data_IF_406563851721
#
_entry.id   IF_406563851721
#
_cell.length_a   1.000
_cell.length_b   1.000
_cell.length_c   1.000
_cell.angle_alpha   90.00
_cell.angle_beta   90.00
_cell.angle_gamma   90.00
#
_symmetry.space_group_name_H-M   'P 1'
#
loop_
_entity.id
_entity.type
_entity.pdbx_description
1 polymer ?
#
# COMPACT_ATOMS: atom_id res chain seq x y z
N UNK A 1 -7.35 -53.55 -30.64
CA UNK A 1 -6.95 -55.12 -29.67
C UNK A 1 -5.08 -55.11 -29.68
N UNK A 2 -4.63 -54.31 -28.56
CA UNK A 2 -3.21 -54.59 -28.00
C UNK A 2 -3.32 -54.39 -26.38
N UNK A 3 -3.38 -55.65 -25.65
CA UNK A 3 -3.05 -55.50 -24.08
C UNK A 3 -1.37 -55.20 -24.34
N UNK A 4 -1.70 -54.06 -22.79
CA UNK A 4 -0.34 -54.01 -22.44
C UNK A 4 -0.48 -54.44 -20.99
N UNK A 5 0.58 -55.45 -20.40
CA UNK A 5 0.81 -56.28 -19.28
C UNK A 5 1.02 -55.56 -18.00
N UNK A 6 0.73 -55.32 -17.11
CA UNK A 6 1.62 -54.13 -16.20
C UNK A 6 2.33 -55.53 -15.20
N UNK A 7 3.45 -55.26 -15.17
CA UNK A 7 4.69 -55.74 -14.46
C UNK A 7 4.98 -55.42 -12.89
N UNK A 8 4.56 -56.09 -11.91
CA UNK A 8 4.67 -55.86 -10.50
C UNK A 8 6.02 -56.05 -10.21
N UNK A 9 7.18 -55.08 -9.86
CA UNK A 9 7.92 -55.25 -9.54
C UNK A 9 8.04 -55.29 -7.83
N UNK A 10 8.11 -56.54 -7.43
CA UNK A 10 8.64 -56.58 -5.30
C UNK A 10 10.35 -56.85 -4.81
N UNK A 11 9.63 -55.49 -4.28
CA UNK A 11 11.30 -55.42 -3.18
C UNK A 11 10.73 -56.31 -2.29
N UNK A 12 12.05 -57.20 -1.89
CA UNK A 12 12.02 -57.52 -0.57
C UNK A 12 12.81 -57.00 0.43
N UNK A 13 12.56 -56.65 1.22
CA UNK A 13 13.50 -56.02 2.38
C UNK A 13 14.23 -57.24 3.47
N UNK A 14 15.21 -57.25 3.30
CA UNK A 14 16.07 -58.24 4.27
C UNK A 14 16.16 -57.15 5.21
N UNK A 15 15.34 -57.67 6.69
CA UNK A 15 15.94 -57.31 7.64
C UNK A 15 16.82 -57.99 8.84
N UNK A 16 18.62 -57.46 8.50
CA UNK A 16 19.17 -58.27 9.15
C UNK A 16 19.45 -57.28 10.93
N UNK A 17 19.05 -58.27 11.60
CA UNK A 17 18.92 -58.23 12.95
C UNK A 17 20.36 -57.88 13.68
N UNK A 18 20.60 -57.18 14.40
CA UNK A 18 21.91 -56.92 15.12
C UNK A 18 21.59 -56.99 16.78
N UNK A 19 21.96 -58.04 17.79
CA UNK A 19 21.11 -58.16 18.57
C UNK A 19 22.59 -57.92 19.42
N UNK A 20 22.45 -56.34 19.93
CA UNK A 20 23.90 -56.24 21.37
C UNK A 20 23.14 -56.39 22.54
N UNK A 21 24.33 -57.22 23.34
CA UNK A 21 23.93 -57.54 24.85
C UNK A 21 23.96 -56.63 25.60
N UNK A 22 23.30 -56.07 26.17
CA UNK A 22 23.17 -55.10 27.47
C UNK A 22 23.73 -55.80 28.71
N UNK A 23 24.69 -55.31 28.84
CA UNK A 23 25.65 -55.62 30.21
C UNK A 23 25.19 -54.63 31.14
N UNK A 24 24.89 -54.76 32.25
CA UNK A 24 24.19 -53.81 33.07
C UNK A 24 25.38 -53.07 33.86
N UNK A 25 25.36 -51.63 34.22
CA UNK A 25 26.23 -51.63 34.81
C UNK A 25 24.76 -50.40 35.51
N UNK A 26 24.49 -50.80 36.68
CA UNK A 26 24.03 -49.33 38.02
C UNK A 26 24.83 -48.30 38.05
N UNK A 27 24.40 -47.09 37.57
CA UNK A 27 24.74 -46.04 37.70
C UNK A 27 24.12 -45.52 39.09
N UNK A 28 24.65 -44.83 39.61
CA UNK A 28 24.01 -44.45 41.22
C UNK A 28 23.63 -42.71 40.54
N UNK A 29 22.28 -42.91 41.45
CA UNK A 29 21.24 -41.78 40.83
C UNK A 29 21.73 -40.65 41.58
N UNK A 30 22.51 -39.72 41.02
CA UNK A 30 23.07 -38.28 40.97
C UNK A 30 21.93 -37.54 41.20
N UNK A 31 21.12 -37.14 42.14
CA UNK A 31 19.79 -36.09 42.38
C UNK A 31 20.21 -34.75 40.98
N UNK A 32 19.07 -34.99 40.16
CA UNK A 32 19.24 -33.68 39.06
C UNK A 32 18.85 -32.63 39.94
N UNK A 33 19.48 -31.92 40.33
CA UNK A 33 18.95 -30.22 40.72
C UNK A 33 17.58 -29.83 39.77
N UNK A 34 16.61 -29.20 40.41
CA UNK A 34 15.67 -28.90 40.18
C UNK A 34 15.92 -27.91 39.06
N UNK A 35 16.31 -27.70 37.93
CA UNK A 35 16.49 -27.06 36.69
C UNK A 35 15.28 -25.90 36.98
N UNK A 36 15.89 -24.93 37.61
CA UNK A 36 15.86 -23.62 37.70
C UNK A 36 14.55 -23.09 36.66
N UNK A 37 13.19 -23.16 36.50
CA UNK A 37 12.41 -22.29 35.35
C UNK A 37 12.79 -21.67 34.93
N UNK A 38 13.11 -21.55 33.40
CA UNK A 38 13.73 -19.95 32.98
C UNK A 38 12.68 -18.97 33.73
N UNK A 39 13.78 -18.21 33.98
CA UNK A 39 13.02 -17.07 34.43
C UNK A 39 12.33 -16.20 33.56
N UNK A 40 11.12 -15.79 33.65
CA UNK A 40 9.76 -15.26 32.54
C UNK A 40 10.34 -14.47 32.41
N UNK A 41 11.63 -13.80 31.89
CA UNK A 41 10.94 -12.41 31.47
C UNK A 41 10.71 -12.52 29.92
N UNK A 42 9.63 -11.84 29.88
CA UNK A 42 9.31 -12.13 28.26
C UNK A 42 10.29 -12.26 26.88
N UNK A 43 9.85 -12.91 25.77
CA UNK A 43 10.82 -12.99 24.50
C UNK A 43 10.41 -11.74 24.27
N UNK A 44 11.74 -10.82 24.24
CA UNK A 44 11.68 -9.43 23.78
C UNK A 44 10.68 -9.07 22.51
N UNK A 45 10.47 -10.04 21.16
CA UNK A 45 9.85 -9.64 20.44
C UNK A 45 8.45 -10.18 20.97
N UNK A 46 8.23 -11.25 21.49
CA UNK A 46 6.63 -10.58 22.40
C UNK A 46 6.20 -9.86 22.80
N UNK A 47 7.25 -8.89 23.96
CA UNK A 47 6.99 -7.68 24.43
C UNK A 47 6.65 -6.20 23.83
N UNK A 48 7.47 -6.32 22.06
CA UNK A 48 7.14 -5.78 21.38
C UNK A 48 5.60 -5.84 20.66
N UNK A 49 5.46 -6.85 20.33
CA UNK A 49 4.15 -7.46 19.44
C UNK A 49 2.88 -6.82 20.66
N UNK A 50 2.96 -7.57 22.08
CA UNK A 50 2.17 -7.62 22.91
C UNK A 50 1.46 -5.58 22.86
N UNK A 51 2.54 -4.67 22.98
CA UNK A 51 2.17 -3.21 22.57
C UNK A 51 1.70 -2.98 21.72
N UNK A 52 1.98 -3.01 20.57
CA UNK A 52 2.05 -2.53 19.12
C UNK A 52 1.01 -3.29 18.79
N UNK A 53 0.68 -4.64 18.95
CA UNK A 53 -0.41 -5.23 18.24
C UNK A 53 -1.49 -4.74 18.34
N UNK A 54 -2.51 -4.04 19.62
CA UNK A 54 -3.56 -3.43 19.37
C UNK A 54 -3.82 -2.39 18.51
N UNK A 55 -2.67 -1.43 18.48
CA UNK A 55 -3.16 -0.27 17.13
C UNK A 55 -2.67 -1.03 15.91
N UNK A 56 -2.44 -2.13 15.46
CA UNK A 56 -2.72 -3.05 13.93
C UNK A 56 -4.14 -3.44 13.85
N UNK A 57 -4.39 -3.06 12.55
CA UNK A 57 -5.84 -2.89 12.11
C UNK A 57 -5.67 -3.71 10.81
N UNK A 58 -6.88 -4.71 10.79
CA UNK A 58 -6.89 -5.00 8.98
C UNK A 58 -7.42 -4.38 8.22
N UNK A 59 -7.03 -3.81 7.16
CA UNK A 59 -7.55 -2.90 6.12
C UNK A 59 -8.18 -3.79 5.02
N UNK A 60 -9.50 -3.44 4.73
CA UNK A 60 -10.30 -4.19 3.61
C UNK A 60 -10.92 -3.34 2.56
N UNK A 61 -10.60 -3.43 1.22
CA UNK A 61 -11.53 -2.65 0.22
C UNK A 61 -11.79 -3.57 -0.95
N UNK A 62 -13.25 -3.37 -0.82
CA UNK A 62 -14.28 -3.77 -2.50
C UNK A 62 -13.58 -3.15 -3.36
N UNK A 63 -12.97 -4.27 -4.42
CA UNK A 63 -12.73 -3.58 -5.54
C UNK A 63 -13.57 -4.17 -6.55
N UNK A 64 -13.49 -3.73 -7.53
CA UNK A 64 -14.59 -4.19 -8.82
C UNK A 64 -13.43 -4.70 -9.80
N UNK A 65 -13.54 -5.77 -10.25
CA UNK A 65 -12.67 -6.44 -11.41
C UNK A 65 -13.66 -6.61 -12.48
N UNK A 66 -12.93 -6.49 -13.78
CA UNK A 66 -13.36 -7.21 -15.21
C UNK A 66 -13.67 -8.64 -14.59
N UNK A 67 -14.51 -9.27 -15.47
CA UNK A 67 -15.33 -11.00 -15.12
C UNK A 67 -14.58 -11.59 -16.57
N UNK A 68 -14.58 -12.84 -16.73
CA UNK A 68 -14.16 -13.31 -17.93
C UNK A 68 -15.21 -13.66 -18.96
N UNK A 69 -16.48 -12.71 -18.37
CA UNK A 69 -17.40 -12.64 -19.81
C UNK A 69 -17.76 -10.94 -19.63
N UNK A 70 -17.12 -10.14 -19.38
CA UNK A 70 -17.78 -8.59 -19.33
C UNK A 70 -18.50 -8.04 -18.44
N UNK A 71 -18.73 -8.91 -17.22
CA UNK A 71 -19.75 -8.69 -16.55
C UNK A 71 -18.12 -8.17 -15.38
N UNK A 72 -18.98 -7.29 -14.30
CA UNK A 72 -18.31 -6.44 -13.22
C UNK A 72 -18.62 -7.77 -12.09
N UNK A 73 -17.40 -7.77 -11.37
CA UNK A 73 -17.23 -9.17 -10.25
C UNK A 73 -16.73 -8.16 -9.22
N UNK A 74 -17.39 -8.31 -8.37
CA UNK A 74 -16.95 -7.59 -6.74
C UNK A 74 -15.84 -8.81 -6.00
N UNK A 75 -14.36 -8.12 -6.04
CA UNK A 75 -13.35 -8.63 -5.34
C UNK A 75 -13.07 -7.86 -4.10
N UNK A 76 -12.22 -8.56 -3.09
CA UNK A 76 -12.08 -7.89 -1.77
C UNK A 76 -10.40 -7.66 -1.97
N UNK A 77 -9.76 -6.49 -1.55
CA UNK A 77 -8.54 -6.55 -1.53
C UNK A 77 -7.88 -6.32 0.51
N UNK A 78 -6.87 -7.09 0.77
CA UNK A 78 -6.98 -7.10 2.13
C UNK A 78 -5.61 -6.80 2.42
N UNK A 79 -5.46 -6.00 3.43
CA UNK A 79 -4.42 -5.38 3.78
C UNK A 79 -4.31 -4.92 5.35
N UNK A 80 -3.25 -4.58 5.66
CA UNK A 80 -3.02 -3.90 6.86
C UNK A 80 -2.84 -2.41 7.04
N UNK A 81 -2.72 -1.66 8.59
CA UNK A 81 -2.42 -0.47 8.74
C UNK A 81 -2.42 -0.30 10.24
N UNK A 82 -1.58 0.78 10.53
CA UNK A 82 -1.43 0.89 11.94
C UNK A 82 -2.10 2.28 12.33
N UNK A 83 -2.89 2.82 13.82
CA UNK A 83 -3.34 3.45 14.22
C UNK A 83 -1.88 4.31 15.16
N UNK A 84 -2.10 5.91 13.85
CA UNK A 84 -0.98 6.39 14.60
C UNK A 84 -1.43 7.75 16.01
N UNK A 85 -2.54 8.36 15.74
CA UNK A 85 -3.71 9.22 16.40
C UNK A 85 -4.80 8.37 17.45
N UNK A 86 -4.53 8.47 18.16
CA UNK A 86 -6.02 8.17 19.01
C UNK A 86 -7.56 8.80 19.03
N UNK A 87 -7.75 9.31 17.77
CA UNK A 87 -8.89 9.82 16.85
C UNK A 87 -8.98 9.40 16.00
N UNK A 88 -8.15 8.21 15.33
CA UNK A 88 -8.68 7.26 14.41
C UNK A 88 -8.07 7.53 13.02
N UNK A 89 -6.61 8.34 12.94
CA UNK A 89 -5.54 8.24 12.08
C UNK A 89 -4.63 7.23 11.44
N UNK A 90 -4.76 6.59 10.73
CA UNK A 90 -4.36 5.42 10.59
C UNK A 90 -3.28 5.22 8.72
N UNK A 91 -1.96 4.40 9.47
CA UNK A 91 -1.44 4.53 8.13
C UNK A 91 -1.05 3.61 7.29
N UNK A 92 -1.28 3.53 5.85
CA UNK A 92 -1.52 2.30 4.86
C UNK A 92 -0.89 2.39 3.76
N UNK A 93 -0.51 1.14 3.18
CA UNK A 93 0.51 1.17 1.74
C UNK A 93 -1.26 2.29 0.61
N UNK A 94 -0.72 2.77 -0.19
CA UNK A 94 -1.79 3.32 -1.28
C UNK A 94 -2.49 2.00 -2.24
N UNK A 95 -1.56 1.13 -2.54
CA UNK A 95 -2.33 -0.45 -3.19
C UNK A 95 -2.83 -0.66 -2.40
N UNK A 96 -3.13 -0.39 -1.21
CA UNK A 96 -3.98 -1.60 -0.39
C UNK A 96 -5.53 -0.85 -0.72
N UNK A 97 -5.46 0.33 -0.82
CA UNK A 97 -6.98 1.12 -1.20
C UNK A 97 -7.56 1.67 -2.31
N UNK A 98 -6.27 1.95 -3.10
CA UNK A 98 -6.11 2.16 -4.47
C UNK A 98 -7.45 1.50 -5.42
N UNK A 99 -8.33 1.72 -6.19
CA UNK A 99 -9.29 1.44 -7.16
C UNK A 99 -10.58 1.17 -6.57
N UNK A 100 -10.48 1.26 -4.60
CA UNK A 100 -11.42 0.43 -3.74
C UNK A 100 -12.70 1.18 -4.16
N UNK A 101 -13.84 0.78 -3.75
CA UNK A 101 -15.07 1.72 -3.90
C UNK A 101 -15.90 2.04 -1.82
N UNK A 102 -15.15 0.94 -1.18
CA UNK A 102 -15.47 1.31 0.00
C UNK A 102 -13.90 0.87 0.47
N UNK A 103 -13.61 1.14 2.25
CA UNK A 103 -12.85 1.01 2.50
C UNK A 103 -13.29 0.97 4.10
N UNK A 104 -12.82 -0.51 5.00
CA UNK A 104 -13.11 -0.83 5.78
C UNK A 104 -12.10 -1.15 6.96
N UNK A 105 -11.76 -0.74 8.04
CA UNK A 105 -11.04 -0.85 9.06
C UNK A 105 -11.66 -2.11 10.18
N UNK A 106 -11.05 -2.99 10.54
CA UNK A 106 -11.20 -4.02 11.24
C UNK A 106 -10.19 -4.01 13.07
N UNK A 107 -10.46 -3.60 13.63
CA UNK A 107 -9.35 -3.58 14.97
C UNK A 107 -8.76 -4.97 15.38
N UNK A 108 -7.91 -5.53 15.73
CA UNK A 108 -7.16 -6.54 16.61
C UNK A 108 -7.86 -7.00 17.47
N UNK A 109 -8.94 -6.47 18.48
CA UNK A 109 -8.84 -6.53 19.64
C UNK A 109 -9.77 -8.24 19.47
N UNK A 110 -9.85 -8.87 20.91
CA UNK A 110 -10.60 -9.90 20.99
C UNK A 110 -12.06 -10.21 20.38
N UNK A 111 -12.87 -8.86 20.69
CA UNK A 111 -13.46 -8.79 19.67
C UNK A 111 -13.96 -7.36 18.47
N UNK A 112 -12.56 -8.24 17.48
CA UNK A 112 -12.72 -6.85 16.58
C UNK A 112 -13.76 -6.01 15.91
N UNK A 113 -13.83 -4.72 16.31
CA UNK A 113 -14.75 -3.74 15.54
C UNK A 113 -14.59 -3.29 14.37
N UNK A 114 -15.48 -2.99 13.67
CA UNK A 114 -15.17 -2.77 11.93
C UNK A 114 -15.92 -1.12 12.01
N UNK A 115 -15.35 -0.27 11.12
CA UNK A 115 -15.29 0.70 10.77
C UNK A 115 -15.46 1.25 9.48
N UNK A 116 -15.95 2.08 8.95
CA UNK A 116 -15.84 2.79 7.63
C UNK A 116 -14.52 3.84 7.54
N UNK A 117 -13.86 3.49 6.44
CA UNK A 117 -12.69 4.15 6.34
C UNK A 117 -12.73 5.16 5.25
N UNK A 118 -11.96 6.67 5.19
CA UNK A 118 -11.98 7.34 4.17
C UNK A 118 -10.14 7.86 4.20
N UNK A 119 -9.44 7.85 3.44
CA UNK A 119 -8.33 8.38 2.67
C UNK A 119 -8.51 9.76 2.94
N UNK A 120 -7.75 10.18 3.93
CA UNK A 120 -7.97 12.20 3.94
C UNK A 120 -6.42 12.44 3.62
N UNK A 121 -5.48 11.73 2.62
CA UNK A 121 -4.25 11.95 2.63
C UNK A 121 -3.82 10.75 1.82
N UNK A 122 -2.05 11.13 1.19
CA UNK A 122 -1.10 9.92 1.03
C UNK A 122 0.00 10.46 0.01
N UNK A 123 0.37 9.56 -0.53
CA UNK A 123 1.33 9.82 -1.88
C UNK A 123 1.59 8.58 -2.78
N UNK A 124 0.42 8.08 -3.92
CA UNK A 124 0.12 7.10 -4.31
C UNK A 124 1.77 6.55 -5.14
N UNK A 125 2.86 7.58 -5.23
CA UNK A 125 3.62 7.39 -5.79
C UNK A 125 4.80 6.89 -5.08
N UNK A 126 4.80 7.05 -3.84
CA UNK A 126 5.50 6.36 -2.66
C UNK A 126 4.86 5.44 -2.39
N UNK A 127 3.52 5.05 -2.68
CA UNK A 127 3.14 3.82 -2.01
C UNK A 127 2.12 3.91 -0.33
N UNK A 128 2.00 5.50 0.04
CA UNK A 128 1.69 5.74 1.07
C UNK A 128 -0.22 6.00 0.82
N UNK A 129 -0.39 5.74 1.91
CA UNK A 129 -2.16 6.26 2.13
C UNK A 129 -2.21 6.64 3.65
N UNK A 130 -3.11 7.95 3.98
CA UNK A 130 -3.39 7.54 5.56
C UNK A 130 -4.98 7.75 5.19
N UNK A 131 -5.36 7.00 6.51
CA UNK A 131 -7.04 6.86 6.39
C UNK A 131 -7.25 7.70 7.78
N UNK A 132 -8.57 7.81 7.87
CA UNK A 132 -9.47 8.17 9.10
C UNK A 132 -10.65 7.58 9.39
N UNK A 133 -10.89 6.87 10.51
CA UNK A 133 -12.31 6.55 10.96
C UNK A 133 -12.58 7.23 11.59
N UNK A 134 -14.39 7.27 12.31
CA UNK A 134 -14.43 7.87 13.13
C UNK A 134 -14.58 6.70 14.85
N UNK A 135 -13.52 7.29 15.41
CA UNK A 135 -13.04 6.48 16.67
C UNK A 135 -12.64 7.08 17.72
N UNK A 136 -12.45 7.11 18.60
CA UNK A 136 -11.30 7.99 19.69
C UNK A 136 -10.93 6.96 20.37
N UNK A 137 -9.97 7.43 21.14
CA UNK A 137 -9.07 6.62 22.62
C UNK A 137 -9.08 5.55 21.80
N UNK A 138 -8.07 5.52 20.94
CA UNK A 138 -7.82 3.80 20.17
C UNK A 138 -6.17 4.03 20.52
N UNK A 139 -5.97 2.47 20.50
CA UNK A 139 -4.59 2.48 20.58
C UNK A 139 -3.76 2.91 19.33
N UNK A 140 -2.62 3.21 20.25
CA UNK A 140 -1.63 3.79 18.82
C UNK A 140 -0.20 3.18 18.83
N UNK A 141 0.48 3.46 18.01
CA UNK A 141 1.85 2.65 18.04
C UNK A 141 2.49 4.09 17.43
N UNK A 142 4.11 4.05 18.69
CA UNK A 142 4.68 5.30 18.07
C UNK A 142 5.46 5.20 16.76
N UNK A 143 6.10 6.49 16.38
CA UNK A 143 6.53 6.37 14.91
C UNK A 143 8.19 6.62 15.52
N UNK A 144 9.28 5.83 14.90
CA UNK A 144 10.40 5.70 15.48
C UNK A 144 10.77 6.58 14.27
N UNK A 145 12.96 6.10 14.17
CA UNK A 145 13.49 6.78 13.21
C UNK A 145 14.39 6.14 12.90
N UNK A 146 14.11 6.13 11.16
CA UNK A 146 14.58 4.83 10.38
C UNK A 146 15.84 5.36 9.85
N UNK A 147 16.37 6.57 9.81
CA UNK A 147 17.86 7.12 9.89
C UNK A 147 18.97 6.61 10.82
N UNK A 148 18.35 6.29 12.17
CA UNK A 148 19.05 5.56 13.20
C UNK A 148 19.38 3.89 13.00
N UNK A 149 18.98 3.66 12.11
CA UNK A 149 18.61 1.92 11.48
C UNK A 149 20.07 2.15 11.51
N UNK A 150 20.55 0.57 11.84
CA UNK A 150 21.83 0.00 11.43
C UNK A 150 21.62 -1.32 11.15
N UNK A 151 22.41 -2.12 9.86
CA UNK A 151 22.36 -3.49 9.97
C UNK A 151 22.98 -4.55 10.80
N UNK A 152 21.82 -5.51 10.58
CA UNK A 152 21.75 -6.23 11.29
C UNK A 152 21.15 -5.88 12.83
N UNK A 153 20.40 -4.65 12.68
CA UNK A 153 19.36 -4.52 14.08
C UNK A 153 17.93 -5.29 14.11
N UNK A 154 17.42 -6.12 15.39
CA UNK A 154 16.65 -6.59 15.15
C UNK A 154 15.07 -5.66 14.88
N UNK A 155 14.11 -6.37 14.15
CA UNK A 155 12.85 -6.06 12.94
C UNK A 155 11.95 -6.70 13.61
N UNK A 156 10.29 -6.73 14.07
CA UNK A 156 9.30 -7.63 13.84
C UNK A 156 8.28 -6.42 12.39
N UNK A 157 8.26 -7.54 12.10
CA UNK A 157 6.74 -7.08 10.89
C UNK A 157 5.30 -7.68 11.65
N UNK A 158 4.19 -6.85 11.57
CA UNK A 158 3.28 -7.40 11.83
C UNK A 158 2.31 -7.30 10.65
N UNK A 159 1.33 -8.18 10.38
CA UNK A 159 0.12 -7.77 9.40
C UNK A 159 -0.85 -8.47 9.27
N UNK A 160 -2.19 -8.74 8.21
CA UNK A 160 -2.77 -9.90 8.35
C UNK A 160 -2.61 -10.13 6.79
N UNK A 161 -1.53 -11.03 7.11
CA UNK A 161 -1.36 -11.94 5.93
C UNK A 161 -1.78 -12.78 5.47
N UNK A 162 -2.12 -13.01 3.67
CA UNK A 162 -2.80 -13.91 3.69
C UNK A 162 -4.24 -13.95 3.67
N UNK A 163 -5.74 -13.23 4.18
CA UNK A 163 -6.56 -12.92 5.16
C UNK A 163 -6.81 -13.96 5.61
N UNK A 164 -5.97 -14.99 6.71
CA UNK A 164 -6.17 -15.78 7.03
C UNK A 164 -6.75 -15.75 8.56
N UNK A 165 -7.74 -16.40 8.98
CA UNK A 165 -8.54 -16.47 9.94
C UNK A 165 -7.98 -16.39 11.48
N UNK A 166 -8.01 -15.89 12.34
CA UNK A 166 -7.51 -15.82 13.78
C UNK A 166 -6.25 -14.70 13.98
N UNK A 167 -6.55 -13.69 13.22
CA UNK A 167 -5.85 -12.52 13.78
C UNK A 167 -4.43 -11.96 12.48
N UNK A 168 -3.73 -11.08 13.33
CA UNK A 168 -2.79 -11.01 12.29
C UNK A 168 -0.99 -12.03 12.81
N UNK A 169 -0.22 -11.56 11.68
CA UNK A 169 0.72 -12.62 12.02
C UNK A 169 1.94 -11.69 12.09
N UNK A 170 2.51 -12.23 12.76
CA UNK A 170 4.37 -12.08 12.87
C UNK A 170 5.34 -12.60 12.82
N UNK A 171 6.28 -11.68 12.09
CA UNK A 171 7.30 -12.31 11.73
C UNK A 171 8.71 -11.04 12.17
N UNK A 172 9.73 -12.02 12.22
CA UNK A 172 10.72 -11.20 13.17
C UNK A 172 12.19 -11.76 12.00
N UNK A 173 12.76 -10.62 12.28
CA UNK A 173 14.21 -10.35 11.42
C UNK A 173 14.91 -10.00 11.76
N UNK A 174 15.59 -9.14 10.70
CA UNK A 174 17.00 -8.37 10.77
C UNK A 174 16.99 -6.82 9.60
N UNK A 175 17.48 -6.02 10.02
CA UNK A 175 17.89 -5.13 8.83
C UNK A 175 18.57 -5.88 8.19
N UNK A 176 18.65 -5.97 6.85
CA UNK A 176 19.91 -6.79 5.57
C UNK A 176 20.10 -5.53 4.90
N UNK A 177 19.98 -4.60 4.42
CA UNK A 177 20.11 -3.47 3.82
C UNK A 177 18.68 -2.52 4.32
N UNK A 178 19.65 -1.11 4.10
CA UNK A 178 19.12 0.57 3.95
C UNK A 178 19.46 1.02 2.66
N UNK A 179 18.37 2.28 2.72
CA UNK A 179 18.76 3.34 1.31
C UNK A 179 18.88 2.73 -0.23
N UNK A 180 18.17 1.54 -0.27
CA UNK A 180 17.89 0.84 -1.60
C UNK A 180 16.57 1.81 -2.60
N UNK A 181 17.17 1.63 -3.65
CA UNK A 181 15.44 1.62 -4.63
C UNK A 181 15.02 0.43 -4.73
N UNK A 182 13.89 0.01 -5.04
CA UNK A 182 13.22 -0.98 -5.89
C UNK A 182 12.48 -0.33 -6.79
N UNK A 183 12.28 -1.62 -7.57
CA UNK A 183 11.03 -1.05 -9.11
C UNK A 183 10.38 -2.56 -8.74
N UNK A 184 9.00 -2.12 -8.97
CA UNK A 184 8.31 -2.89 -8.95
C UNK A 184 7.25 -3.17 -9.81
N UNK A 185 6.76 -4.19 -10.86
CA UNK A 185 5.73 -3.83 -11.79
C UNK A 185 4.53 -4.02 -11.21
N UNK A 186 3.70 -3.16 -11.21
CA UNK A 186 2.47 -2.60 -11.15
C UNK A 186 1.60 -2.34 -12.06
N UNK A 187 1.13 -3.16 -13.20
CA UNK A 187 -0.15 -2.88 -14.10
C UNK A 187 -1.24 -2.48 -13.74
N UNK A 188 -1.67 -2.04 -12.26
CA UNK A 188 -2.89 -1.81 -11.86
C UNK A 188 -2.34 0.14 -11.13
N UNK A 189 -1.09 0.32 -10.66
CA UNK A 189 -1.35 1.44 -10.67
C UNK A 189 -1.51 2.64 -11.35
N UNK A 190 -2.39 3.57 -11.40
CA UNK A 190 -2.71 4.39 -12.12
C UNK A 190 -2.01 5.80 -12.26
N UNK A 191 -1.69 5.98 -11.22
CA UNK A 191 0.05 6.98 -11.27
C UNK A 191 1.33 6.38 -11.42
N UNK A 192 1.62 4.93 -11.65
CA UNK A 192 3.02 4.70 -12.08
C UNK A 192 3.12 4.98 -13.40
N UNK A 193 4.46 5.47 -13.83
CA UNK A 193 5.13 5.43 -15.07
C UNK A 193 5.00 4.39 -15.73
N UNK A 194 4.80 3.42 -16.55
CA UNK A 194 4.76 2.28 -17.40
C UNK A 194 4.74 1.65 -16.40
N UNK A 195 3.34 1.68 -15.54
CA UNK A 195 2.78 0.16 -14.96
C UNK A 195 4.12 0.13 -14.29
N UNK A 196 4.80 0.41 -13.18
CA UNK A 196 6.07 0.03 -12.40
C UNK A 196 6.13 1.34 -11.30
N UNK A 197 5.71 0.42 -10.12
CA UNK A 197 6.13 1.61 -9.13
C UNK A 197 7.54 1.50 -8.89
N UNK A 198 8.12 3.00 -8.46
CA UNK A 198 9.44 2.90 -7.23
C UNK A 198 9.32 2.95 -6.68
N UNK A 199 10.12 2.47 -5.69
CA UNK A 199 10.21 2.61 -4.28
C UNK A 199 11.61 3.31 -3.90
N UNK A 200 11.94 4.50 -3.61
CA UNK A 200 13.04 5.15 -3.13
C UNK A 200 13.25 5.67 -1.27
N UNK A 201 14.42 4.90 -0.96
CA UNK A 201 14.63 4.64 0.47
C UNK A 201 13.98 3.37 1.13
N UNK A 202 14.08 2.33 0.30
CA UNK A 202 13.39 1.46 1.47
C UNK A 202 14.67 0.61 2.45
N UNK A 203 13.92 -0.02 3.51
CA UNK A 203 14.37 -0.76 4.41
C UNK A 203 14.38 -2.22 3.42
N UNK A 204 15.64 -2.98 3.60
CA UNK A 204 15.30 -4.83 3.63
C UNK A 204 15.58 -5.70 4.69
N UNK A 205 15.09 -6.30 4.47
CA UNK A 205 14.64 -6.83 5.79
C UNK A 205 14.46 -8.70 5.38
N UNK A 206 14.80 -9.72 5.92
CA UNK A 206 14.94 -11.17 6.43
C UNK A 206 13.53 -11.66 7.00
N UNK A 207 13.01 -10.63 7.60
CA UNK A 207 11.52 -11.27 7.83
C UNK A 207 10.36 -11.03 7.08
N UNK A 208 9.67 -12.28 7.10
CA UNK A 208 8.62 -12.09 6.14
C UNK A 208 7.81 -11.50 5.90
N UNK A 209 7.76 -10.77 4.52
CA UNK A 209 6.90 -9.94 4.12
C UNK A 209 5.89 -10.44 2.66
N UNK A 210 4.88 -10.83 3.27
CA UNK A 210 3.76 -11.31 2.04
C UNK A 210 2.59 -10.83 2.19
N UNK A 211 1.53 -11.30 1.10
CA UNK A 211 0.74 -10.76 0.51
C UNK A 211 -0.21 -10.09 1.89
N UNK A 212 -1.03 -8.92 2.36
CA UNK A 212 -1.73 -8.73 3.70
C UNK A 212 -0.86 -7.89 4.62
N UNK A 213 0.50 -8.63 4.74
CA UNK A 213 1.34 -7.59 5.30
C UNK A 213 1.82 -6.15 5.14
N UNK A 214 1.46 -5.96 3.76
CA UNK A 214 1.35 -4.58 3.23
C UNK A 214 0.38 -3.80 3.76
N UNK A 215 1.18 -2.36 3.96
CA UNK A 215 0.73 -1.50 4.96
C UNK A 215 0.69 -1.73 6.66
N UNK A 216 1.27 -2.77 6.80
CA UNK A 216 1.63 -3.04 8.06
C UNK A 216 2.94 -2.23 9.06
N UNK A 217 2.74 -2.37 10.34
CA UNK A 217 4.37 -1.88 10.62
C UNK A 217 5.85 -2.82 10.69
N UNK A 218 6.78 -1.94 10.53
CA UNK A 218 7.83 -2.96 10.65
C UNK A 218 8.71 -1.94 11.92
N UNK A 219 8.69 -2.92 12.83
CA UNK A 219 9.05 -2.33 14.26
C UNK A 219 10.31 -2.64 14.55
N UNK A 220 11.11 -1.67 15.17
CA UNK A 220 12.18 -1.96 16.03
C UNK A 220 11.62 -2.57 17.35
N UNK A 221 12.95 -2.55 18.12
CA UNK A 221 12.59 -3.56 19.49
C UNK A 221 12.23 -2.74 20.63
N UNK A 222 12.68 -1.61 20.94
CA UNK A 222 11.74 -0.24 21.31
C UNK A 222 9.90 -0.33 20.89
N UNK A 223 9.58 -1.22 19.96
CA UNK A 223 8.22 -0.63 19.19
C UNK A 223 7.33 0.57 19.05
N UNK A 224 8.37 0.97 18.09
CA UNK A 224 8.22 2.03 17.38
C UNK A 224 8.57 1.49 15.99
N UNK A 225 7.53 2.71 14.97
CA UNK A 225 7.69 1.83 13.75
C UNK A 225 8.49 2.52 13.08
N UNK A 226 9.70 1.66 12.32
CA UNK A 226 10.74 2.18 11.60
C UNK A 226 10.76 1.77 10.37
N UNK A 227 9.62 1.48 9.62
CA UNK A 227 9.23 1.06 8.16
C UNK A 227 7.62 0.44 8.43
N UNK A 228 7.57 1.23 6.79
CA UNK A 228 5.93 0.15 6.20
C UNK A 228 6.30 -1.03 5.84
N UNK A 229 5.28 -1.87 5.86
CA UNK A 229 5.82 -2.97 5.32
C UNK A 229 5.30 -2.90 3.94
N UNK A 230 6.03 -3.00 2.51
CA UNK A 230 5.02 -3.18 1.08
C UNK A 230 4.94 -4.15 0.12
N UNK A 231 6.03 -4.75 -0.04
CA UNK A 231 6.85 -5.36 -1.10
C UNK A 231 7.73 -6.90 -0.37
N UNK A 232 7.41 -8.05 -1.07
CA UNK A 232 8.10 -9.22 -1.03
C UNK A 232 8.63 -9.42 -2.41
N UNK A 233 9.90 -9.75 -2.81
CA UNK A 233 10.20 -9.90 -3.62
C UNK A 233 9.55 -11.01 -4.84
N UNK A 234 8.74 -11.12 -5.21
CA UNK A 234 8.24 -12.25 -5.46
C UNK A 234 8.74 -13.68 -6.42
N UNK A 235 10.11 -13.37 -6.72
CA UNK A 235 11.33 -13.97 -7.12
C UNK A 235 12.44 -14.42 -6.28
N UNK A 236 12.28 -13.93 -5.01
CA UNK A 236 13.10 -14.21 -4.14
C UNK A 236 12.81 -14.71 -2.54
N UNK A 237 13.01 -15.84 -1.97
CA UNK A 237 12.86 -16.31 -0.79
C UNK A 237 13.59 -15.14 0.20
N UNK A 238 12.96 -14.76 1.34
CA UNK A 238 13.77 -14.07 2.75
C UNK A 238 14.42 -12.48 2.33
N UNK A 239 13.65 -12.04 1.17
CA UNK A 239 13.82 -10.65 0.81
C UNK A 239 12.61 -9.96 1.22
N UNK A 240 11.86 -9.26 2.34
CA UNK A 240 11.12 -8.26 2.10
C UNK A 240 11.79 -7.05 2.25
N UNK A 241 10.69 -5.98 1.47
CA UNK A 241 10.90 -4.50 1.85
C UNK A 241 10.39 -3.78 2.61
N UNK A 242 10.38 -2.77 3.33
CA UNK A 242 9.40 -1.65 4.47
C UNK A 242 9.88 -0.34 3.27
N UNK A 243 8.90 0.51 3.26
CA UNK A 243 9.36 2.08 3.23
C UNK A 243 9.50 2.58 4.41
N UNK A 244 10.98 3.61 4.24
CA UNK A 244 11.34 3.69 5.45
C UNK A 244 10.30 5.11 5.91
N UNK A 245 10.53 4.85 7.45
CA UNK A 245 9.19 5.74 8.00
C UNK A 245 9.74 7.23 8.03
N UNK A 246 10.76 7.75 7.77
CA UNK A 246 10.96 8.94 7.43
C UNK A 246 10.85 9.64 6.28
N UNK A 247 10.44 8.99 5.61
CA UNK A 247 10.11 9.23 4.00
C UNK A 247 8.31 9.35 3.97
N UNK A 248 7.97 8.65 4.75
CA UNK A 248 6.21 8.92 5.27
C UNK A 248 5.65 10.17 6.05
N UNK A 249 6.81 10.74 7.17
CA UNK A 249 6.52 11.01 8.02
C UNK A 249 5.86 12.50 7.94
N UNK A 250 6.56 13.21 6.83
CA UNK A 250 5.74 14.63 6.00
C UNK A 250 4.15 14.23 5.51
N UNK A 251 4.61 13.78 4.88
CA UNK A 251 3.16 13.38 4.11
C UNK A 251 1.97 12.89 5.43
N UNK A 252 2.28 12.03 6.41
CA UNK A 252 1.42 11.78 7.41
C UNK A 252 1.12 13.05 8.27
N UNK A 253 1.88 13.85 8.68
CA UNK A 253 2.07 15.08 8.92
C UNK A 253 0.72 15.90 8.57
N UNK A 254 1.31 16.06 6.64
CA UNK A 254 0.63 16.83 6.22
C UNK A 254 -1.03 16.40 5.81
N UNK A 255 -1.12 15.02 5.99
CA UNK A 255 -2.58 14.89 5.66
C UNK A 255 -3.33 14.96 7.11
N UNK A 256 -3.12 14.68 8.43
CA UNK A 256 -3.24 15.22 9.87
C UNK A 256 -3.44 16.67 9.80
N UNK A 257 -2.74 17.52 9.38
CA UNK A 257 -2.91 19.15 9.33
C UNK A 257 -3.79 19.71 8.42
N UNK A 258 -3.86 18.82 6.99
CA UNK A 258 -5.04 19.48 5.63
C UNK A 258 -5.18 18.13 5.16
N UNK A 259 -5.94 17.42 6.03
CA UNK A 259 -6.81 16.24 5.31
C UNK A 259 -7.33 16.37 3.63
N UNK A 260 -6.78 15.92 2.84
CA UNK A 260 -6.72 16.47 1.61
C UNK A 260 -6.58 17.93 1.26
N UNK A 261 -5.05 18.10 1.70
CA UNK A 261 -4.30 19.26 1.47
C UNK A 261 -5.28 19.49 0.26
N UNK A 262 -6.24 21.06 0.20
CA UNK A 262 -7.29 20.98 -0.38
C UNK A 262 -6.71 21.26 -1.85
N UNK A 263 -5.77 20.27 -2.40
CA UNK A 263 -5.58 20.23 -4.00
C UNK A 263 -7.01 20.74 -4.85
N UNK A 264 -6.05 21.96 -5.42
CA UNK A 264 -7.07 22.74 -5.92
C UNK A 264 -7.39 21.21 -7.25
N UNK A 265 -8.55 21.45 -7.02
CA UNK A 265 -9.73 20.75 -8.84
C UNK A 265 -10.19 21.07 -9.71
N UNK A 266 -10.06 20.50 -10.62
CA UNK A 266 -10.61 21.25 -12.00
C UNK A 266 -11.57 20.33 -12.15
N UNK A 267 -11.54 18.80 -11.80
CA UNK A 267 -12.72 18.17 -12.28
C UNK A 267 -12.46 17.45 -13.74
N UNK A 268 -11.37 17.53 -14.07
CA UNK A 268 -11.38 16.61 -15.47
C UNK A 268 -10.46 15.41 -15.43
N UNK A 269 -10.63 14.02 -16.05
CA UNK A 269 -9.81 13.03 -15.97
C UNK A 269 -9.16 13.20 -17.30
N UNK A 270 -7.58 13.13 -17.77
CA UNK A 270 -6.68 14.13 -18.77
C UNK A 270 -5.88 13.23 -18.99
N UNK A 271 -5.50 12.72 -20.46
CA UNK A 271 -4.65 12.05 -21.03
C UNK A 271 -3.52 13.64 -21.50
N UNK A 272 -2.14 12.33 -21.28
CA UNK A 272 -1.05 13.68 -22.34
C UNK A 272 -1.44 13.22 -24.13
N UNK A 273 -1.40 14.66 -24.57
CA UNK A 273 -1.80 14.78 -26.15
C UNK A 273 -0.29 13.93 -26.23
N UNK A 274 -0.06 13.01 -27.35
CA UNK A 274 1.37 12.63 -28.00
C UNK A 274 1.07 12.78 -29.50
N UNK A 275 1.91 12.49 -30.54
CA UNK A 275 1.69 12.68 -31.41
C UNK A 275 0.67 11.91 -32.25
N UNK A 276 1.00 10.47 -31.76
CA UNK A 276 0.76 9.30 -32.15
C UNK A 276 -1.08 9.45 -31.50
N UNK A 277 -1.25 10.05 -30.63
CA UNK A 277 -3.33 10.16 -30.08
C UNK A 277 -3.51 11.42 -31.08
N UNK A 278 -2.50 12.86 -31.17
CA UNK A 278 -2.98 13.69 -32.19
C UNK A 278 -3.73 12.94 -33.45
N UNK A 279 -3.15 12.39 -33.67
CA UNK A 279 -3.09 11.61 -35.30
C UNK A 279 -3.87 10.87 -35.05
N UNK A 280 -4.61 10.22 -34.17
CA UNK A 280 -5.50 8.80 -34.00
C UNK A 280 -6.93 9.40 -33.71
N UNK A 281 -7.01 10.65 -32.32
CA UNK A 281 -7.87 11.28 -32.68
C UNK A 281 -8.35 12.64 -33.72
N UNK A 282 -7.49 13.08 -34.56
CA UNK A 282 -7.55 13.87 -35.45
C UNK A 282 -7.52 15.26 -34.54
N UNK A 283 -6.78 15.80 -33.28
CA UNK A 283 -6.24 16.57 -32.87
C UNK A 283 -5.89 17.66 -33.74
N UNK A 284 -6.21 19.07 -33.20
CA UNK A 284 -5.38 20.32 -34.08
C UNK A 284 -4.13 20.80 -33.45
N UNK A 285 -3.62 20.11 -32.35
CA UNK A 285 -2.60 20.22 -31.77
C UNK A 285 -1.85 19.08 -31.35
N UNK A 286 -0.31 19.02 -31.05
CA UNK A 286 0.43 17.91 -30.87
C UNK A 286 0.81 17.80 -29.69
N UNK A 287 0.63 18.48 -28.26
CA UNK A 287 0.69 18.55 -26.87
C UNK A 287 -0.61 19.29 -26.17
N UNK A 288 -0.50 18.94 -24.88
CA UNK A 288 -1.51 19.49 -24.30
C UNK A 288 -2.05 18.10 -23.45
N UNK A 289 -2.78 18.62 -22.33
CA UNK A 289 -3.69 17.26 -21.54
C UNK A 289 -5.25 17.35 -22.64
N UNK A 290 -5.54 16.20 -22.85
CA UNK A 290 -6.49 15.65 -23.61
C UNK A 290 -7.33 15.37 -21.94
N UNK A 291 -8.85 16.10 -22.92
CA UNK A 291 -9.96 15.72 -21.80
C UNK A 291 -10.84 14.51 -22.28
N UNK A 292 -10.39 13.41 -21.07
CA UNK A 292 -11.21 12.31 -21.97
C UNK A 292 -12.41 12.45 -21.47
N UNK A 293 -13.10 12.94 -20.04
CA UNK A 293 -14.34 13.10 -19.35
C UNK A 293 -14.22 14.11 -17.91
N UNK A 294 -15.27 14.54 -17.38
CA UNK A 294 -15.51 15.72 -16.64
C UNK A 294 -16.16 15.48 -16.08
N UNK A 295 -16.10 15.39 -14.23
CA UNK A 295 -16.78 15.05 -13.06
C UNK A 295 -17.96 15.97 -13.56
N UNK A 296 -19.31 14.95 -13.20
CA UNK A 296 -20.71 15.81 -12.72
C UNK A 296 -20.63 16.57 -12.00
N UNK A 297 -21.12 17.84 -12.09
CA UNK A 297 -21.14 18.82 -11.20
C UNK A 297 -19.86 19.40 -10.56
N UNK A 298 -18.44 18.90 -11.27
CA UNK A 298 -17.41 19.38 -10.95
C UNK A 298 -17.28 20.88 -11.89
N UNK A 299 -16.10 21.11 -11.10
CA UNK A 299 -15.80 22.76 -11.44
C UNK A 299 -15.45 22.99 -13.28
N UNK A 300 -14.81 22.15 -13.85
CA UNK A 300 -14.69 22.54 -15.35
C UNK A 300 -15.84 22.07 -16.19
N UNK A 301 -16.66 21.18 -15.46
CA UNK A 301 -18.32 21.14 -16.16
C UNK A 301 -19.19 22.51 -16.50
N UNK A 302 -19.11 22.93 -14.79
CA UNK A 302 -19.71 24.21 -14.38
C UNK A 302 -18.97 25.79 -15.36
N UNK A 303 -17.81 25.65 -16.17
CA UNK A 303 -17.13 26.39 -16.18
C UNK A 303 -16.97 26.03 -18.34
N UNK A 304 -17.97 25.00 -18.59
CA UNK A 304 -18.29 24.69 -20.12
C UNK A 304 -16.69 23.88 -20.86
N UNK A 305 -15.96 23.18 -19.89
CA UNK A 305 -15.14 22.16 -20.50
C UNK A 305 -15.99 21.00 -20.58
N UNK A 306 -15.49 20.55 -21.57
CA UNK A 306 -16.22 19.47 -22.17
C UNK A 306 -15.31 18.25 -22.46
N UNK A 307 -15.41 17.09 -22.46
CA UNK A 307 -15.04 15.64 -22.88
C UNK A 307 -14.65 16.10 -24.23
N UNK A 308 -12.78 15.73 -25.12
CA UNK A 308 -12.75 16.34 -25.84
C UNK A 308 -11.92 17.63 -26.37
N UNK A 309 -12.07 18.15 -25.19
CA UNK A 309 -11.50 19.32 -25.00
C UNK A 309 -9.40 19.15 -25.16
N UNK A 310 -8.75 19.78 -25.70
CA UNK A 310 -6.82 19.98 -24.79
C UNK A 310 -6.93 21.00 -24.17
N UNK A 311 -6.32 21.29 -23.30
CA UNK A 311 -5.92 22.04 -22.10
C UNK A 311 -4.72 22.14 -21.88
N UNK A 312 -4.38 23.50 -23.12
CA UNK A 312 -3.09 23.79 -22.94
C UNK A 312 -2.23 25.20 -22.57
N UNK A 313 -2.92 25.38 -21.35
CA UNK A 313 -2.46 26.04 -20.85
C UNK A 313 -3.67 26.93 -19.36
N UNK A 314 -2.75 27.07 -18.13
CA UNK A 314 -3.53 27.83 -16.88
C UNK A 314 -2.74 28.67 -16.27
N UNK A 315 -3.02 30.12 -16.22
CA UNK A 315 -3.14 31.56 -15.55
C UNK A 315 -1.60 31.80 -16.73
N UNK A 316 -2.00 31.50 -17.78
CA UNK A 316 -0.80 31.54 -19.01
C UNK A 316 0.70 30.81 -18.43
N UNK A 317 0.21 29.52 -17.83
CA UNK A 317 1.32 29.12 -17.83
C UNK A 317 1.26 27.72 -18.75
N UNK A 318 1.91 27.11 -19.51
CA UNK A 318 1.97 26.19 -20.69
C UNK A 318 1.50 24.64 -20.17
N UNK A 319 0.58 24.37 -20.66
CA UNK A 319 0.53 22.64 -20.73
C UNK A 319 0.99 21.75 -21.67
N UNK A 320 2.01 20.88 -21.52
CA UNK A 320 2.26 20.13 -22.86
C UNK A 320 1.93 18.66 -22.26
N UNK A 321 1.43 18.26 -20.67
CA UNK A 321 1.14 16.77 -20.75
C UNK A 321 0.02 17.06 -19.44
N UNK A 322 -0.57 15.63 -19.26
CA UNK A 322 -1.64 15.68 -18.15
C UNK A 322 -0.46 15.92 -17.04
N UNK A 323 0.57 15.57 -16.73
CA UNK A 323 1.49 15.98 -15.21
C UNK A 323 1.82 17.47 -14.98
N UNK A 324 1.76 18.22 -16.67
CA UNK A 324 2.14 19.89 -16.02
C UNK A 324 1.00 20.23 -15.57
N UNK A 325 -0.49 19.28 -16.02
CA UNK A 325 -1.84 20.00 -15.53
C UNK A 325 -1.45 19.31 -13.86
N UNK A 326 -1.67 18.39 -13.63
CA UNK A 326 -1.43 18.10 -12.56
C UNK A 326 -0.28 19.01 -11.32
N UNK A 327 0.61 19.07 -12.05
CA UNK A 327 1.82 19.95 -10.95
C UNK A 327 1.41 21.49 -10.86
N UNK A 328 0.50 22.42 -11.92
CA UNK A 328 -0.04 23.65 -11.96
C UNK A 328 -1.07 23.50 -10.91
N UNK A 329 -1.79 22.32 -10.84
CA UNK A 329 -3.06 22.39 -9.68
C UNK A 329 -2.97 22.36 -8.36
N UNK A 330 -1.55 21.60 -8.22
CA UNK A 330 -0.84 21.42 -6.85
C UNK A 330 -0.20 22.58 -6.64
N UNK A 331 0.05 23.05 -7.08
CA UNK A 331 0.37 24.85 -6.16
C UNK A 331 -0.43 25.72 -6.11
N UNK A 332 -1.86 25.31 -6.69
CA UNK A 332 -3.42 26.32 -6.63
C UNK A 332 -3.68 26.04 -5.58
N UNK A 333 -4.69 26.93 -5.31
CA UNK A 333 -5.73 26.64 -3.51
C UNK A 333 -7.16 26.49 -4.39
N UNK A 334 -7.93 25.62 -3.67
CA UNK A 334 -9.26 25.41 -3.71
C UNK A 334 -10.00 26.91 -3.39
N UNK A 335 -11.03 27.10 -4.36
CA UNK A 335 -12.16 28.39 -4.67
C UNK A 335 -10.71 29.88 -5.22
N UNK A 336 -9.41 29.11 -5.90
CA UNK A 336 -9.12 30.11 -6.68
C UNK A 336 -9.68 29.89 -7.75
N UNK A 337 -9.85 31.04 -9.01
CA UNK A 337 -10.49 31.13 -10.12
C UNK A 337 -9.48 31.53 -11.02
N UNK A 338 -9.08 30.53 -11.65
CA UNK A 338 -8.12 30.72 -12.95
C UNK A 338 -8.33 30.42 -14.09
N UNK A 339 -8.13 31.48 -15.34
CA UNK A 339 -8.05 30.96 -16.53
C UNK A 339 -7.88 29.78 -17.74
N UNK A 340 -8.05 29.10 -17.99
CA UNK A 340 -8.13 27.92 -18.47
C UNK A 340 -8.19 28.41 -20.29
N UNK A 341 -7.25 28.13 -20.79
CA UNK A 341 -7.00 28.14 -22.48
C UNK A 341 -7.09 26.45 -22.73
N UNK A 342 -8.22 26.56 -24.06
CA UNK A 342 -8.22 25.35 -24.49
C UNK A 342 -8.34 25.40 -25.87
N UNK A 343 -8.50 24.13 -26.43
CA UNK A 343 -8.46 23.68 -28.05
C UNK A 343 -9.51 22.90 -28.15
N UNK A 344 -10.62 23.25 -28.61
CA UNK A 344 -11.78 21.98 -29.10
C UNK A 344 -11.36 21.13 -30.29
N UNK A 345 -12.05 20.07 -30.45
CA UNK A 345 -11.77 18.73 -31.28
C UNK A 345 -11.59 19.45 -32.85
N UNK A 346 -12.21 20.62 -32.75
CA UNK A 346 -12.21 21.40 -33.97
C UNK A 346 -11.49 22.24 -34.27
N UNK A 347 -10.97 22.64 -33.47
CA UNK A 347 -9.46 23.67 -33.52
C UNK A 347 -10.20 24.71 -33.01
N UNK A 348 -11.02 25.14 -32.20
CA UNK A 348 -11.32 26.16 -31.73
C UNK A 348 -11.01 26.83 -31.02
N UNK A 349 -9.86 28.07 -30.74
CA UNK A 349 -9.67 28.54 -29.33
C UNK A 349 -10.77 29.48 -28.39
N UNK A 350 -10.57 28.69 -27.26
CA UNK A 350 -11.26 29.43 -26.20
C UNK A 350 -10.40 29.73 -24.92
N UNK A 351 -10.78 30.28 -23.75
CA UNK A 351 -10.98 30.28 -22.82
C UNK A 351 -11.75 30.53 -21.44
N UNK A 352 -11.14 30.00 -20.53
CA UNK A 352 -12.68 29.74 -19.55
C UNK A 352 -12.05 30.13 -18.31
N UNK A 353 -12.68 30.57 -17.37
CA UNK A 353 -12.97 31.39 -16.01
C UNK A 353 -13.18 30.09 -15.19
N UNK A 354 -12.33 29.08 -14.34
CA UNK A 354 -12.82 28.16 -13.46
C UNK A 354 -12.40 28.52 -12.19
N UNK A 355 -13.21 28.35 -11.34
CA UNK A 355 -13.21 28.83 -9.69
C UNK A 355 -12.73 27.24 -9.25
N UNK A 356 -11.66 27.01 -9.18
CA UNK A 356 -11.11 25.73 -8.47
C UNK A 356 -11.86 25.22 -7.60
N UNK A 357 -12.52 23.78 -7.54
CA UNK A 357 -13.07 23.11 -6.54
C UNK A 357 -12.01 22.84 -5.25
N UNK A 358 -12.55 21.80 -4.39
CA UNK A 358 -11.72 20.84 -3.67
C UNK A 358 -11.84 19.63 -4.30
N UNK A 359 -10.69 19.14 -4.20
CA UNK A 359 -11.68 17.63 -4.64
C UNK A 359 -12.03 16.63 -3.62
N UNK A 360 -13.33 16.10 -4.35
CA UNK A 360 -13.80 15.88 -3.90
C UNK A 360 -13.14 14.67 -2.92
N UNK A 361 -13.50 14.13 -2.04
CA UNK A 361 -13.19 12.70 -1.00
C UNK A 361 -13.44 12.25 -1.23
N UNK A 362 -12.45 10.74 -2.17
CA UNK A 362 -12.78 10.06 -2.53
C UNK A 362 -13.79 9.08 -1.95
N UNK A 363 -15.25 9.08 -2.38
CA UNK A 363 -16.01 8.07 -1.96
C UNK A 363 -15.56 7.05 -2.36
N UNK A 364 -14.68 7.33 -3.64
CA UNK A 364 -14.37 5.97 -4.38
C UNK A 364 -12.88 6.69 -5.17
N UNK A 365 -12.01 5.81 -4.80
CA UNK A 365 -10.18 6.17 -5.69
C UNK A 365 -11.18 5.59 -7.01
N UNK A 366 -10.81 6.21 -7.94
CA UNK A 366 -10.66 5.64 -9.45
C UNK A 366 -9.60 4.40 -9.84
#
# INVERSE_FOLDING_TARGET
MRKILLGIVGLAFVASGCSVALTGRSASSAGAAPGGAPNGGAEPVAAVVREALPAVVNVTTDVFQPGPFGNVQQGKGVGTGFIVRQDGIIVTNCHVVEGGSKITVSTSAQTPKQYDARVIGGDCQHDLAVLKIDATALPTVPLGDSGALVLGQRVVAIGYALALEGGPTVTAGIVSALNRSITVQDPSCDVCKNGARVYSDVIQTDAAINHGNSGGPLLNMAGQVVGINSAGADTAENIGFAIAIDSAKDTVQQAIADPLAAAAYLGVSAQTVTPALAVQLGLPVQSGAYVIATTADGPAQHAGIKDGDVIVAIDGKTVTTADDLASILAGLQPGQSVSVDLVSHTGGRRSVDVTLGRRPLPTQFP
#
